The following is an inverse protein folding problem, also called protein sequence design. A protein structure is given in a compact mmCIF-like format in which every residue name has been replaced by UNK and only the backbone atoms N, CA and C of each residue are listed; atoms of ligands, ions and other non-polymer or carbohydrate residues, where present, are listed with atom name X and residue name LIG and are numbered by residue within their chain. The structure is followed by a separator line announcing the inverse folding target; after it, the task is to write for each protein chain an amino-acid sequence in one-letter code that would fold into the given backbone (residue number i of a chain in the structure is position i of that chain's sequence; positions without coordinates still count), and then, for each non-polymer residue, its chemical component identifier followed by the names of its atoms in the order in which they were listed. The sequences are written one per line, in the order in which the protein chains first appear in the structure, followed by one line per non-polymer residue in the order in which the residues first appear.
data_IF_745998468854
#
_entry.id   IF_745998468854
#
_cell.length_a   1.000
_cell.length_b   1.000
_cell.length_c   1.000
_cell.angle_alpha   90.00
_cell.angle_beta   90.00
_cell.angle_gamma   90.00
#
_symmetry.space_group_name_H-M   'P 1'
#
loop_
_entity.id
_entity.type
_entity.pdbx_description
1 polymer ?
#
# COMPACT_ATOMS: atom_id res chain seq x y z
N UNK A 1 -23.18 -11.23 4.10
CA UNK A 1 -21.70 -10.55 4.08
C UNK A 1 -21.77 -9.03 2.94
N UNK A 2 -20.92 -8.32 3.75
CA UNK A 2 -21.27 -6.85 2.93
C UNK A 2 -20.11 -7.43 2.35
N UNK A 3 -20.52 -7.24 0.59
CA UNK A 3 -19.20 -7.26 -0.09
C UNK A 3 -18.99 -5.61 -1.06
N UNK A 4 -19.43 -4.95 -0.65
CA UNK A 4 -19.40 -3.71 -1.03
C UNK A 4 -19.22 -3.67 -2.51
N UNK A 5 -19.71 -4.54 -3.34
CA UNK A 5 -19.81 -4.32 -4.64
C UNK A 5 -20.72 -3.27 -5.69
N UNK A 6 -21.48 -2.78 -4.45
CA UNK A 6 -22.41 -1.82 -4.80
C UNK A 6 -21.82 -0.62 -4.94
N UNK A 7 -20.78 -0.43 -4.46
CA UNK A 7 -20.09 0.93 -4.53
C UNK A 7 -19.54 1.11 -5.93
N UNK A 8 -19.18 0.05 -7.11
CA UNK A 8 -18.61 0.03 -8.33
C UNK A 8 -19.46 0.53 -8.93
N UNK A 9 -20.98 0.21 -8.79
CA UNK A 9 -21.99 0.83 -9.63
C UNK A 9 -22.17 2.37 -9.50
N UNK A 10 -22.13 2.67 -7.82
CA UNK A 10 -22.59 3.74 -7.59
C UNK A 10 -21.99 4.94 -8.63
N UNK A 11 -20.15 4.59 -8.15
CA UNK A 11 -19.44 5.25 -8.54
C UNK A 11 -19.08 5.54 -10.33
N UNK A 12 -19.52 4.64 -10.86
CA UNK A 12 -19.30 4.59 -11.92
C UNK A 12 -19.86 5.28 -12.84
N UNK A 13 -21.26 5.26 -12.05
CA UNK A 13 -22.62 6.07 -12.55
C UNK A 13 -22.79 7.58 -12.35
N UNK A 14 -22.12 8.00 -11.29
CA UNK A 14 -22.00 9.45 -10.86
C UNK A 14 -20.68 10.12 -11.33
N UNK A 15 -19.53 9.86 -11.71
CA UNK A 15 -18.22 10.68 -11.86
C UNK A 15 -18.29 10.72 -13.45
N UNK A 16 -19.04 9.79 -14.19
CA UNK A 16 -17.76 9.69 -15.65
C UNK A 16 -17.46 8.72 -15.49
N UNK A 17 -16.12 8.12 -16.04
CA UNK A 17 -15.02 7.35 -16.31
C UNK A 17 -13.86 7.94 -15.60
N UNK A 18 -13.57 8.89 -15.17
CA UNK A 18 -12.57 8.94 -14.35
C UNK A 18 -12.88 10.75 -13.71
N UNK A 19 -13.67 10.39 -12.71
CA UNK A 19 -13.51 11.15 -11.60
C UNK A 19 -14.00 11.36 -10.14
N UNK A 20 -12.85 11.49 -8.90
CA UNK A 20 -12.58 11.44 -8.03
C UNK A 20 -13.97 12.48 -7.16
N UNK A 21 -15.39 11.67 -6.56
CA UNK A 21 -15.63 12.46 -6.11
C UNK A 21 -15.80 12.93 -4.68
N UNK A 22 -16.05 14.41 -4.41
CA UNK A 22 -15.76 14.59 -3.16
C UNK A 22 -16.83 13.73 -2.54
N UNK A 23 -16.81 13.77 -1.09
CA UNK A 23 -17.88 12.87 -0.04
C UNK A 23 -18.82 14.33 0.74
N UNK A 24 -19.08 14.75 0.35
CA UNK A 24 -20.52 15.81 1.02
C UNK A 24 -21.23 14.87 2.22
N UNK A 25 -20.99 15.65 3.01
CA UNK A 25 -22.49 14.84 4.16
C UNK A 25 -24.22 14.78 3.53
N UNK A 26 -24.75 14.01 3.45
CA UNK A 26 -25.98 13.85 3.02
C UNK A 26 -26.37 13.79 1.49
N UNK A 27 -25.11 13.62 1.20
CA UNK A 27 -24.71 13.01 -0.37
C UNK A 27 -25.35 11.36 -0.68
N UNK A 28 -26.04 10.80 -1.52
CA UNK A 28 -25.80 9.50 -2.04
C UNK A 28 -24.78 8.72 -1.93
N UNK A 29 -23.34 9.28 -2.19
CA UNK A 29 -22.15 8.51 -2.53
C UNK A 29 -21.23 8.36 -1.27
N UNK A 30 -21.82 9.82 -0.20
CA UNK A 30 -21.48 10.02 1.04
C UNK A 30 -22.15 8.54 1.62
N UNK A 31 -23.57 8.28 2.03
CA UNK A 31 -24.19 7.25 2.31
C UNK A 31 -23.85 6.05 2.17
N UNK A 32 -23.72 5.37 0.44
CA UNK A 32 -23.22 4.62 0.24
C UNK A 32 -21.83 4.23 0.75
N UNK A 33 -20.78 5.34 1.01
CA UNK A 33 -19.44 4.69 1.86
C UNK A 33 -19.68 5.09 3.05
N UNK A 34 -21.01 4.84 4.10
CA UNK A 34 -21.05 4.85 5.36
C UNK A 34 -20.75 3.51 5.86
N UNK A 35 -21.30 2.21 4.96
CA UNK A 35 -20.80 1.15 5.64
C UNK A 35 -19.54 0.53 5.88
N UNK A 36 -19.21 1.41 4.51
CA UNK A 36 -17.51 0.84 4.35
C UNK A 36 -16.84 1.42 5.33
N UNK A 37 -16.47 2.87 5.68
CA UNK A 37 -16.05 3.37 6.64
C UNK A 37 -16.48 2.94 8.09
N UNK A 38 -17.54 2.36 8.24
CA UNK A 38 -18.06 2.17 9.51
C UNK A 38 -17.69 0.48 9.90
N UNK A 39 -17.30 -0.17 8.65
CA UNK A 39 -16.72 -1.63 8.91
C UNK A 39 -14.95 -1.35 8.41
N UNK A 40 -14.62 -0.74 8.54
CA UNK A 40 -13.10 -0.59 8.62
C UNK A 40 -12.63 0.38 9.81
N UNK A 41 -13.56 1.57 10.44
CA UNK A 41 -13.03 2.26 11.06
C UNK A 41 -12.68 3.07 11.03
N UNK A 42 -12.83 3.65 9.78
CA UNK A 42 -12.72 5.21 9.04
C UNK A 42 -13.48 6.19 9.43
N UNK A 43 -14.51 5.87 9.91
CA UNK A 43 -15.46 7.31 10.46
C UNK A 43 -14.95 8.17 11.46
N UNK A 44 -14.26 7.88 12.52
CA UNK A 44 -13.83 8.54 13.58
C UNK A 44 -12.74 9.47 12.74
N UNK A 45 -12.38 9.04 11.46
CA UNK A 45 -11.04 10.36 10.82
C UNK A 45 -11.76 11.33 10.20
N UNK A 46 -13.05 11.62 9.44
CA UNK A 46 -13.81 12.41 9.43
C UNK A 46 -13.10 13.10 10.02
N UNK A 47 -13.42 13.45 11.63
CA UNK A 47 -13.37 14.91 11.84
C UNK A 47 -11.87 15.44 11.73
N UNK A 48 -10.95 15.00 11.43
CA UNK A 48 -9.34 15.23 11.51
C UNK A 48 -9.34 15.90 10.05
N UNK A 49 -10.43 15.38 9.23
CA UNK A 49 -10.41 16.02 7.68
C UNK A 49 -11.16 16.92 7.17
N UNK A 50 -10.51 18.02 6.63
CA UNK A 50 -11.44 18.82 5.70
C UNK A 50 -12.54 18.64 4.51
N UNK A 51 -11.57 17.36 4.12
CA UNK A 51 -12.01 16.90 2.88
C UNK A 51 -11.64 15.51 2.34
N UNK A 52 -13.02 14.38 1.73
CA UNK A 52 -12.55 13.28 1.54
C UNK A 52 -12.65 13.10 -0.07
N UNK A 53 -12.31 12.71 -0.89
CA UNK A 53 -12.67 12.13 -2.03
C UNK A 53 -12.38 10.59 -2.12
N UNK A 54 -13.41 10.47 -3.05
CA UNK A 54 -13.06 8.81 -3.24
C UNK A 54 -14.17 8.49 -4.79
N UNK A 55 -13.08 7.25 -5.41
CA UNK A 55 -13.73 6.41 -6.99
C UNK A 55 -12.82 6.02 -7.59
N UNK A 56 -13.35 5.62 -8.98
CA UNK A 56 -12.45 4.93 -9.57
C UNK A 56 -11.40 6.02 -10.74
N UNK A 57 -10.56 5.82 -10.54
CA UNK A 57 -9.50 6.15 -11.46
C UNK A 57 -8.96 5.23 -12.68
N UNK A 58 -9.65 5.61 -13.94
CA UNK A 58 -9.51 4.08 -15.16
C UNK A 58 -7.64 4.56 -15.83
N UNK A 59 -7.11 3.87 -15.14
CA UNK A 59 -5.45 3.77 -16.49
C UNK A 59 -5.06 2.72 -17.57
N UNK A 60 -6.46 2.80 -18.54
CA UNK A 60 -6.74 2.34 -19.52
C UNK A 60 -6.51 0.54 -19.59
N UNK A 61 -5.82 0.02 -18.15
CA UNK A 61 -5.63 -1.34 -18.11
C UNK A 61 -6.91 -1.45 -17.38
N UNK A 62 -6.72 -0.82 -15.91
CA UNK A 62 -7.54 -1.02 -14.54
C UNK A 62 -8.47 0.54 -14.29
N UNK A 63 -9.48 -0.25 -13.61
CA UNK A 63 -9.76 0.84 -12.81
C UNK A 63 -9.83 0.85 -11.33
N UNK A 64 -9.14 1.60 -10.63
CA UNK A 64 -8.61 1.53 -9.64
C UNK A 64 -9.17 2.27 -8.51
N UNK A 65 -9.73 1.70 -7.16
CA UNK A 65 -10.58 2.42 -6.43
C UNK A 65 -9.70 3.45 -5.14
N UNK A 66 -9.68 4.31 -5.81
CA UNK A 66 -8.64 5.87 -4.79
C UNK A 66 -9.48 6.48 -4.01
N UNK A 67 -8.89 6.72 -2.90
CA UNK A 67 -9.26 7.64 -1.68
C UNK A 67 -8.37 8.93 -1.65
N UNK A 68 -8.18 10.08 -1.18
CA UNK A 68 -7.54 11.29 -1.13
C UNK A 68 -8.78 11.52 -0.06
N UNK A 69 -7.61 11.69 1.60
CA UNK A 69 -7.87 12.31 2.70
C UNK A 69 -7.35 13.52 3.11
N UNK A 70 -7.88 14.68 3.02
CA UNK A 70 -6.77 15.74 3.12
C UNK A 70 -6.95 16.44 4.54
N UNK A 71 -6.22 17.03 5.67
CA UNK A 71 -5.92 18.08 6.18
C UNK A 71 -6.46 19.50 5.91
N UNK A 72 -7.11 20.36 6.69
CA UNK A 72 -7.11 21.62 6.23
C UNK A 72 -6.39 22.40 6.02
N UNK A 73 -4.55 22.40 6.01
CA UNK A 73 -3.81 22.70 5.46
C UNK A 73 -2.61 21.66 5.52
N UNK A 74 -2.54 20.93 4.23
CA UNK A 74 -1.82 19.80 4.00
C UNK A 74 0.09 20.54 3.46
N UNK A 75 0.88 19.58 4.40
CA UNK A 75 2.06 20.08 4.23
C UNK A 75 2.96 19.23 3.32
N UNK A 76 1.88 18.50 2.19
CA UNK A 76 2.51 17.32 1.25
C UNK A 76 1.54 16.44 0.81
N UNK A 77 2.06 15.74 0.30
CA UNK A 77 1.13 13.95 -0.11
C UNK A 77 1.88 13.16 0.07
N UNK A 78 1.30 12.19 0.62
CA UNK A 78 1.68 10.85 1.47
C UNK A 78 0.72 9.75 0.63
N UNK A 79 1.49 9.12 -0.42
CA UNK A 79 0.94 8.14 -1.10
C UNK A 79 1.40 7.04 -0.72
N UNK A 80 -0.02 6.11 0.20
CA UNK A 80 0.01 5.04 0.60
C UNK A 80 -0.14 3.77 -0.05
N UNK A 81 0.86 2.29 -0.10
CA UNK A 81 0.46 1.61 -0.87
C UNK A 81 0.51 0.04 -0.04
N UNK A 82 -0.46 -0.44 -0.32
CA UNK A 82 -1.03 -1.80 0.56
C UNK A 82 -0.19 -2.91 0.20
N UNK A 83 0.03 -3.78 0.90
CA UNK A 83 0.77 -5.29 0.84
C UNK A 83 -0.10 -5.94 -0.23
N UNK A 84 0.29 -7.00 -0.61
CA UNK A 84 -0.29 -8.43 -1.32
C UNK A 84 -1.40 -9.30 -0.37
N UNK A 85 -2.34 -9.17 -0.96
CA UNK A 85 -3.90 -9.49 -0.15
C UNK A 85 -4.51 -8.29 0.87
N UNK A 86 -4.00 -7.21 1.48
CA UNK A 86 -4.29 -6.81 1.84
C UNK A 86 -5.37 -5.30 0.71
N UNK A 87 -6.05 -4.56 0.99
CA UNK A 87 -6.85 -3.43 0.61
C UNK A 87 -6.41 -2.31 1.21
N UNK A 88 -6.71 -1.10 1.29
CA UNK A 88 -6.76 0.17 1.80
C UNK A 88 -7.42 0.68 2.87
N UNK A 89 -8.62 -0.06 2.68
CA UNK A 89 -9.69 -0.27 4.66
C UNK A 89 -8.32 -0.49 5.73
N UNK A 90 -7.31 -1.52 5.49
CA UNK A 90 -6.81 -1.68 6.29
C UNK A 90 -5.90 -1.18 7.10
N UNK A 91 -5.74 0.50 6.09
CA UNK A 91 -4.66 0.98 7.12
C UNK A 91 -4.87 2.54 7.90
N UNK A 92 -6.01 1.92 8.29
CA UNK A 92 -6.98 3.29 9.06
C UNK A 92 -5.89 4.18 10.52
N UNK A 93 -4.85 3.17 11.08
CA UNK A 93 -3.88 3.49 11.53
C UNK A 93 -2.72 4.43 11.46
N UNK A 94 -2.15 4.19 9.98
CA UNK A 94 -1.23 4.88 9.48
C UNK A 94 -1.91 6.27 8.56
N UNK A 95 -2.96 5.78 8.13
CA UNK A 95 -4.31 6.80 7.59
C UNK A 95 -3.91 8.17 8.92
N UNK A 96 -4.42 7.97 9.70
CA UNK A 96 -5.08 8.40 10.99
C UNK A 96 -3.52 9.45 11.49
N UNK A 97 -2.28 8.31 11.43
CA UNK A 97 -0.98 8.93 12.22
C UNK A 97 -1.20 9.79 10.96
N UNK A 98 -0.55 9.78 10.04
CA UNK A 98 -0.44 10.99 8.75
C UNK A 98 -1.63 12.18 8.53
N UNK A 99 -2.42 11.60 8.32
CA UNK A 99 -3.28 12.96 8.87
C UNK A 99 -3.11 14.04 10.23
N UNK A 100 -2.94 13.32 10.78
CA UNK A 100 -2.37 14.01 12.24
C UNK A 100 -0.81 14.78 12.09
N UNK A 101 0.12 14.25 11.29
CA UNK A 101 0.96 14.91 11.15
C UNK A 101 0.62 16.04 10.14
N UNK A 102 -0.37 16.36 9.32
CA UNK A 102 -0.50 17.71 8.44
C UNK A 102 -0.72 16.62 6.70
N UNK A 103 -0.55 16.04 6.26
CA UNK A 103 -0.04 15.08 5.03
C UNK A 103 -1.54 14.49 4.56
N UNK A 104 -1.94 15.40 3.00
CA UNK A 104 -3.24 14.64 2.42
C UNK A 104 -2.70 13.43 2.35
N UNK A 105 -3.13 12.47 2.51
CA UNK A 105 -3.16 10.99 2.22
C UNK A 105 -3.76 10.30 1.11
N UNK A 106 -3.27 9.78 -0.08
CA UNK A 106 -3.92 8.89 -1.39
C UNK A 106 -3.54 7.65 -1.13
N UNK A 107 -4.18 7.00 -0.94
CA UNK A 107 -4.42 5.58 -0.69
C UNK A 107 -5.19 4.98 -2.10
N UNK A 108 -5.28 3.72 -2.32
CA UNK A 108 -5.66 3.27 -3.40
C UNK A 108 -5.42 1.33 -3.40
N UNK A 109 -6.29 0.87 -3.96
CA UNK A 109 -6.25 -0.72 -4.13
C UNK A 109 -5.75 -0.86 -5.50
N UNK A 110 -4.77 -1.91 -5.08
CA UNK A 110 -3.66 -2.53 -6.12
C UNK A 110 -4.99 -3.04 -7.27
N UNK A 111 -4.42 -3.27 -8.61
CA UNK A 111 -5.11 -4.20 -9.02
C UNK A 111 -5.26 -5.48 -8.76
N UNK A 112 -6.82 -6.23 -8.65
CA UNK A 112 -7.17 -7.16 -8.27
C UNK A 112 -7.53 -7.67 -6.82
N UNK A 113 -6.49 -6.21 -6.18
CA UNK A 113 -7.28 -6.14 -4.84
C UNK A 113 -8.76 -5.26 -3.94
N UNK A 114 -9.37 -4.96 -3.19
CA UNK A 114 -10.42 -4.77 -2.60
C UNK A 114 -10.93 -4.31 -4.46
N UNK A 115 -11.37 -2.95 -3.73
CA UNK A 115 -12.69 -2.53 -4.92
C UNK A 115 -11.73 -2.69 -6.53
N UNK A 116 -10.74 -2.52 -6.50
CA UNK A 116 -10.43 -2.71 -7.79
C UNK A 116 -10.25 -3.34 -8.36
N UNK A 117 -10.07 -3.02 -10.07
CA UNK A 117 -10.48 -4.32 -11.32
C UNK A 117 -9.24 -5.16 -11.32
N UNK A 118 -10.06 -5.74 -12.23
CA UNK A 118 -8.68 -6.81 -12.57
C UNK A 118 -8.85 -8.72 -11.63
N UNK A 119 -8.11 -9.24 -12.00
CA UNK A 119 -8.23 -10.67 -11.73
C UNK A 119 -7.69 -10.86 -10.21
N UNK A 120 -8.55 -11.17 -9.34
CA UNK A 120 -8.49 -11.64 -7.86
C UNK A 120 -6.81 -11.98 -7.41
N UNK A 121 -6.01 -11.05 -7.21
CA UNK A 121 -4.76 -11.34 -6.46
C UNK A 121 -3.97 -11.40 -7.61
N UNK A 122 -3.80 -10.97 -8.61
CA UNK A 122 -3.09 -11.63 -10.00
C UNK A 122 -3.10 -10.31 -10.59
N UNK A 123 -1.59 -10.25 -11.21
CA UNK A 123 -0.80 -9.66 -12.10
C UNK A 123 -0.54 -10.18 -13.41
N UNK A 124 -0.36 -9.84 -14.47
CA UNK A 124 0.52 -10.45 -15.76
C UNK A 124 2.27 -9.98 -15.32
N UNK A 125 2.36 -8.64 -14.91
CA UNK A 125 3.88 -8.11 -14.59
C UNK A 125 3.66 -7.25 -13.28
N UNK A 126 5.15 -7.32 -12.82
CA UNK A 126 5.02 -6.19 -11.97
C UNK A 126 4.92 -4.73 -12.11
N UNK A 127 5.29 -4.31 -13.70
CA UNK A 127 5.23 -3.19 -14.76
C UNK A 127 3.56 -2.77 -14.43
N UNK A 128 2.65 -3.86 -14.35
CA UNK A 128 1.39 -2.95 -14.45
C UNK A 128 1.53 -2.39 -13.24
N UNK A 129 1.94 -2.81 -12.01
CA UNK A 129 1.61 -2.09 -10.79
C UNK A 129 2.57 -0.48 -10.90
N UNK A 130 3.56 -0.38 -11.57
CA UNK A 130 4.64 0.85 -11.82
C UNK A 130 3.11 1.55 -12.87
N UNK A 131 2.92 0.96 -13.80
CA UNK A 131 2.00 1.56 -15.10
C UNK A 131 0.70 2.59 -13.86
N UNK A 132 0.41 1.96 -13.36
CA UNK A 132 -1.16 2.34 -12.39
C UNK A 132 -0.58 3.26 -11.56
N UNK A 133 0.88 3.28 -10.81
CA UNK A 133 1.23 4.21 -9.78
C UNK A 133 1.40 5.57 -10.65
N UNK A 134 2.20 5.48 -11.47
CA UNK A 134 2.55 6.47 -12.56
C UNK A 134 1.35 7.13 -13.24
N UNK A 135 0.60 6.16 -13.40
CA UNK A 135 -0.88 7.04 -14.24
C UNK A 135 -1.59 7.94 -12.98
N UNK A 136 -1.68 7.27 -11.94
CA UNK A 136 -2.72 7.71 -10.69
C UNK A 136 -1.52 9.36 -10.34
N UNK A 137 -0.25 9.16 -9.76
CA UNK A 137 0.19 10.27 -9.90
C UNK A 137 0.15 11.29 -10.46
N UNK A 138 0.14 10.87 -11.63
CA UNK A 138 -0.35 11.77 -13.30
C UNK A 138 -1.61 12.30 -13.15
N UNK A 139 -2.75 11.84 -13.05
CA UNK A 139 -4.45 11.97 -12.78
C UNK A 139 -4.27 13.00 -11.68
N UNK A 140 -3.64 12.73 -10.31
CA UNK A 140 -3.80 13.85 -9.18
C UNK A 140 -3.23 14.90 -9.33
N UNK A 141 -1.96 14.81 -9.69
CA UNK A 141 -1.26 15.98 -9.93
C UNK A 141 -1.66 17.20 -11.38
N UNK A 142 -2.50 16.39 -12.06
CA UNK A 142 -2.80 17.61 -12.82
C UNK A 142 -4.51 18.20 -12.44
N UNK A 143 -4.97 17.29 -11.21
CA UNK A 143 -6.29 17.82 -11.05
C UNK A 143 -5.73 18.60 -9.79
N UNK A 144 -4.54 18.98 -9.30
CA UNK A 144 -4.38 19.39 -8.04
C UNK A 144 -4.30 19.22 -6.67
N UNK A 145 -4.78 17.60 -6.82
CA UNK A 145 -4.77 16.95 -5.78
C UNK A 145 -3.54 16.46 -4.68
N UNK A 146 -2.45 16.25 -5.59
CA UNK A 146 -1.17 15.91 -4.92
C UNK A 146 0.15 17.30 -4.91
N UNK A 147 -0.46 18.04 -3.98
CA UNK A 147 0.72 18.65 -3.82
C UNK A 147 2.22 18.40 -2.95
N UNK A 148 2.91 18.90 -3.86
CA UNK A 148 4.64 18.41 -3.11
C UNK A 148 4.76 19.09 -1.77
N UNK A 149 5.43 18.20 -0.85
CA UNK A 149 6.38 16.98 -1.29
C UNK A 149 5.38 15.91 -1.35
N UNK A 150 6.30 14.68 -1.86
CA UNK A 150 5.81 13.51 -2.20
C UNK A 150 6.44 12.57 -1.39
N UNK A 151 5.48 11.79 -0.62
CA UNK A 151 6.31 10.90 0.53
C UNK A 151 5.45 9.57 0.43
N UNK A 152 6.24 8.47 -0.59
CA UNK A 152 6.01 7.50 -0.81
C UNK A 152 5.46 6.46 0.37
N UNK A 153 4.55 5.73 1.28
CA UNK A 153 4.71 4.70 2.22
C UNK A 153 3.97 3.10 1.63
N UNK A 154 5.35 2.25 1.91
CA UNK A 154 4.43 0.90 1.44
C UNK A 154 4.83 -0.18 2.56
N UNK A 155 3.83 -0.83 2.48
CA UNK A 155 3.73 -2.53 3.04
C UNK A 155 4.23 -3.03 1.92
N UNK A 156 5.15 -4.12 2.61
CA UNK A 156 5.49 -5.35 1.12
C UNK A 156 5.47 -4.99 0.10
N UNK A 157 4.86 -5.67 -0.62
CA UNK A 157 4.39 -5.68 -2.43
C UNK A 157 4.44 -3.74 -2.70
N UNK A 158 3.56 -2.84 -1.37
CA UNK A 158 3.56 -2.14 -1.66
C UNK A 158 4.93 -1.19 -1.38
N UNK A 159 5.61 -1.48 -0.57
CA UNK A 159 7.21 -1.34 -0.79
C UNK A 159 7.93 -1.70 -1.90
N UNK A 160 7.95 -2.41 -2.38
CA UNK A 160 8.17 -2.83 -3.52
C UNK A 160 7.96 -2.14 -4.75
N UNK A 161 6.82 -2.21 -4.84
CA UNK A 161 6.32 -0.86 -5.68
C UNK A 161 7.20 0.30 -5.90
N UNK A 162 7.15 1.14 -4.81
CA UNK A 162 7.40 2.01 -4.77
C UNK A 162 9.16 2.21 -4.36
N UNK A 163 9.79 1.10 -4.12
CA UNK A 163 11.56 1.05 -4.05
C UNK A 163 11.80 1.08 -5.97
N UNK A 164 10.84 -0.26 -6.43
CA UNK A 164 10.99 -0.07 -7.69
C UNK A 164 10.78 0.95 -8.47
N UNK A 165 9.83 2.15 -8.16
CA UNK A 165 9.57 3.34 -9.03
C UNK A 165 10.82 4.41 -8.61
N UNK A 166 10.79 4.35 -7.19
CA UNK A 166 12.50 5.37 -6.95
C UNK A 166 14.14 4.96 -7.87
N UNK A 167 14.28 3.37 -7.69
CA UNK A 167 15.02 3.04 -8.64
C UNK A 167 15.42 3.39 -9.70
N UNK A 168 14.34 3.23 -10.07
CA UNK A 168 14.10 3.01 -11.85
C UNK A 168 13.73 4.73 -12.63
N UNK A 169 13.06 5.43 -12.17
CA UNK A 169 12.52 7.11 -12.36
C UNK A 169 13.56 8.23 -11.45
N UNK A 170 14.36 7.48 -10.55
CA UNK A 170 14.95 8.28 -9.82
C UNK A 170 14.38 9.76 -9.89
N UNK A 171 14.75 10.97 -9.82
CA UNK A 171 14.29 12.11 -9.53
C UNK A 171 12.88 12.30 -10.26
N UNK A 172 12.64 11.61 -11.42
CA UNK A 172 11.49 11.65 -12.25
C UNK A 172 10.41 11.09 -11.65
N UNK A 173 10.65 10.42 -10.55
CA UNK A 173 9.37 9.65 -9.50
C UNK A 173 8.89 11.09 -8.48
N UNK A 174 9.63 12.07 -8.45
CA UNK A 174 8.98 13.45 -8.14
C UNK A 174 9.23 12.97 -6.35
N UNK A 175 9.64 11.80 -5.81
CA UNK A 175 9.66 11.61 -3.83
C UNK A 175 10.51 12.22 -3.56
N UNK A 176 10.06 12.53 -2.52
CA UNK A 176 10.99 13.83 -1.49
C UNK A 176 11.34 12.46 -0.50
N UNK A 177 10.75 11.46 -0.12
CA UNK A 177 11.39 10.34 0.94
C UNK A 177 10.59 9.45 0.44
N UNK A 178 11.07 7.86 1.05
CA UNK A 178 9.84 7.06 1.15
C UNK A 178 9.91 6.05 2.30
N UNK A 179 9.24 5.39 2.51
CA UNK A 179 8.31 4.72 4.31
C UNK A 179 7.89 3.00 3.71
N UNK A 180 9.02 2.13 3.80
CA UNK A 180 8.94 1.14 3.47
C UNK A 180 8.79 0.20 5.25
N UNK A 181 7.52 -0.66 4.72
CA UNK A 181 7.33 -0.95 6.07
C UNK A 181 7.31 -2.54 5.54
N UNK A 182 7.99 -3.54 6.49
CA UNK A 182 8.82 -5.18 5.77
C UNK A 182 8.56 -4.92 4.17
N UNK A 183 9.22 -4.66 3.54
CA UNK A 183 9.42 -4.16 1.94
C UNK A 183 9.20 -5.21 1.20
N UNK A 184 8.79 -6.07 0.72
CA UNK A 184 8.99 -7.28 -0.09
C UNK A 184 10.09 -7.24 -0.91
N UNK A 185 11.12 -8.30 -1.07
CA UNK A 185 12.05 -8.67 -2.54
C UNK A 185 12.01 -9.53 -2.63
N UNK A 186 12.38 -10.20 -1.98
CA UNK A 186 12.10 -11.95 -2.42
C UNK A 186 10.64 -12.52 -0.88
N UNK A 187 9.94 -13.67 -0.72
CA UNK A 187 9.39 -14.10 0.23
C UNK A 187 10.41 -14.84 1.34
N UNK A 188 9.63 -15.83 2.23
CA UNK A 188 10.01 -15.98 3.51
C UNK A 188 10.73 -17.55 2.49
N UNK A 189 11.83 -18.05 2.88
CA UNK A 189 11.81 -19.47 2.29
C UNK A 189 12.11 -19.56 0.71
N UNK A 190 12.03 -18.64 -0.06
CA UNK A 190 12.36 -18.37 -1.45
C UNK A 190 13.61 -19.49 -2.01
N UNK A 191 14.69 -19.23 -1.07
CA UNK A 191 16.07 -20.45 -1.70
C UNK A 191 15.51 -21.67 -1.40
N UNK A 192 14.62 -21.98 -0.72
CA UNK A 192 13.63 -23.76 -0.82
C UNK A 192 13.04 -23.86 -1.80
N UNK A 193 12.17 -22.67 -2.23
CA UNK A 193 10.72 -23.07 -2.67
C UNK A 193 11.14 -22.72 -4.30
N UNK A 194 11.53 -21.62 -4.58
CA UNK A 194 11.31 -20.81 -5.88
C UNK A 194 11.34 -22.42 -7.05
N UNK A 195 12.35 -23.27 -6.79
CA UNK A 195 12.03 -23.90 -8.10
C UNK A 195 10.86 -25.04 -8.03
N UNK A 196 10.19 -25.21 -7.12
CA UNK A 196 8.73 -25.70 -6.83
C UNK A 196 7.99 -25.08 -7.97
N UNK A 197 7.97 -23.78 -7.95
CA UNK A 197 7.49 -22.68 -8.21
C UNK A 197 7.14 -23.20 -9.81
N UNK A 198 8.45 -23.22 -10.71
CA UNK A 198 9.06 -23.41 -12.40
C UNK A 198 8.30 -24.70 -12.51
N UNK A 199 8.15 -25.92 -11.15
CA UNK A 199 7.30 -27.16 -12.38
C UNK A 199 5.96 -27.21 -11.97
N UNK A 200 5.42 -26.28 -10.66
CA UNK A 200 3.84 -26.39 -10.65
C UNK A 200 3.19 -25.17 -11.87
N UNK A 201 3.76 -24.50 -12.01
CA UNK A 201 3.13 -23.46 -13.08
C UNK A 201 2.36 -23.59 -13.76
N UNK A 202 2.87 -24.67 -14.87
CA UNK A 202 2.29 -25.32 -15.91
C UNK A 202 1.06 -25.95 -15.61
N UNK A 203 0.89 -26.26 -14.76
CA UNK A 203 -0.32 -26.94 -14.41
C UNK A 203 -1.21 -26.56 -13.19
N UNK A 204 -0.82 -25.41 -12.58
CA UNK A 204 -1.51 -24.56 -11.38
C UNK A 204 -1.58 -23.75 -11.74
N UNK A 205 -2.92 -23.43 -11.42
CA UNK A 205 -3.31 -21.70 -11.61
C UNK A 205 -3.34 -21.23 -10.60
N UNK A 206 -3.87 -21.41 -9.32
CA UNK A 206 -4.10 -20.98 -8.06
C UNK A 206 -3.58 -21.83 -6.98
N UNK A 207 -3.21 -21.36 -5.52
CA UNK A 207 -2.92 -21.95 -4.56
C UNK A 207 -4.01 -21.59 -3.21
N UNK A 208 -4.31 -22.34 -2.44
CA UNK A 208 -5.49 -22.08 -1.44
C UNK A 208 -4.82 -21.12 -0.70
N UNK A 209 -4.90 -20.12 0.15
CA UNK A 209 -4.45 -19.08 0.66
C UNK A 209 -4.00 -19.68 2.02
N UNK A 210 -2.84 -20.02 2.59
CA UNK A 210 -3.19 -20.53 4.01
C UNK A 210 -3.02 -18.94 5.46
N UNK A 211 -3.62 -18.72 6.22
CA UNK A 211 -3.63 -17.73 7.05
C UNK A 211 -2.59 -17.98 7.73
N UNK A 212 -1.71 -17.23 7.85
CA UNK A 212 -0.51 -17.35 9.23
C UNK A 212 -0.97 -16.05 10.02
N UNK A 213 -0.66 -16.28 11.13
CA UNK A 213 -0.71 -14.56 12.05
C UNK A 213 0.69 -14.09 11.28
N UNK A 214 0.13 -12.63 10.93
CA UNK A 214 0.98 -11.61 10.73
C UNK A 214 1.28 -10.74 11.17
N UNK A 215 0.32 -10.76 12.33
CA UNK A 215 0.57 -9.17 13.31
C UNK A 215 0.47 -9.94 14.68
N UNK A 216 0.52 -9.24 16.01
CA UNK A 216 0.53 -9.71 17.32
C UNK A 216 -0.83 -9.13 17.56
N UNK A 217 -1.48 -7.99 16.93
CA UNK A 217 -2.61 -7.60 17.28
C UNK A 217 -3.56 -8.82 16.96
N UNK A 218 -4.18 -9.38 17.76
CA UNK A 218 -4.98 -10.72 17.91
C UNK A 218 -6.20 -10.58 16.59
N UNK A 219 -6.84 -9.08 17.53
CA UNK A 219 -8.01 -8.48 16.90
C UNK A 219 -8.02 -8.39 15.67
N UNK A 220 -7.16 -7.98 15.02
CA UNK A 220 -6.90 -7.77 13.63
C UNK A 220 -6.82 -9.07 13.01
N UNK A 221 -6.05 -10.08 13.19
CA UNK A 221 -6.20 -11.32 12.64
C UNK A 221 -7.19 -11.58 12.19
N UNK A 222 -8.17 -11.89 13.74
CA UNK A 222 -9.39 -12.14 13.71
C UNK A 222 -10.58 -11.94 12.31
N UNK A 223 -10.30 -10.65 12.73
CA UNK A 223 -11.12 -9.98 11.21
C UNK A 223 -10.40 -9.98 10.28
N UNK A 224 -9.25 -10.22 9.25
CA UNK A 224 -9.06 -10.32 8.52
C UNK A 224 -9.46 -12.12 7.74
N UNK A 225 -9.72 -12.70 8.72
CA UNK A 225 -9.87 -14.45 8.82
C UNK A 225 -11.75 -14.18 8.42
N UNK A 226 -12.69 -13.75 9.39
CA UNK A 226 -13.43 -13.87 9.62
C UNK A 226 -14.77 -12.70 9.36
N UNK A 227 -14.02 -11.91 9.45
CA UNK A 227 -14.63 -10.40 9.28
C UNK A 227 -14.12 -9.34 8.28
N UNK A 228 -13.68 -9.56 7.14
CA UNK A 228 -13.13 -8.94 6.30
C UNK A 228 -13.67 -9.27 4.78
N UNK A 229 -14.73 -8.93 3.83
CA UNK A 229 -14.84 -9.56 3.38
C UNK A 229 -14.22 -8.67 1.82
N UNK A 230 -13.15 -8.77 1.51
CA UNK A 230 -12.37 -8.14 0.53
C UNK A 230 -11.33 -9.14 0.36
N UNK A 231 -10.90 -9.85 1.34
CA UNK A 231 -9.70 -10.67 1.55
C UNK A 231 -9.70 -11.62 0.46
N UNK A 232 -8.18 -11.73 -0.42
CA UNK A 232 -8.31 -12.92 -1.60
C UNK A 232 -8.09 -14.26 -0.77
N UNK A 233 -8.68 -15.17 -1.04
CA UNK A 233 -9.01 -16.54 -0.60
C UNK A 233 -7.67 -17.47 -1.21
N UNK A 234 -7.27 -16.79 -2.79
CA UNK A 234 -6.11 -17.59 -3.18
C UNK A 234 -4.83 -17.16 -3.68
N UNK A 235 -3.85 -17.41 -3.84
CA UNK A 235 -2.12 -17.48 -4.16
C UNK A 235 -3.07 -17.38 -5.92
N UNK A 236 -2.41 -16.35 -6.64
CA UNK A 236 -1.93 -16.24 -8.07
C UNK A 236 -0.67 -17.34 -8.41
N UNK A 237 -0.61 -18.12 -9.32
CA UNK A 237 0.62 -18.51 -9.59
C UNK A 237 1.74 -17.62 -10.49
N UNK A 238 0.51 -16.73 -11.43
CA UNK A 238 1.12 -15.52 -12.32
C UNK A 238 1.52 -14.63 -11.80
N UNK A 239 1.20 -14.06 -10.32
CA UNK A 239 1.45 -13.26 -9.66
C UNK A 239 2.72 -13.84 -8.76
N UNK A 240 3.04 -14.95 -8.52
CA UNK A 240 4.39 -16.03 -8.29
C UNK A 240 5.54 -15.49 -9.46
N UNK A 241 4.86 -16.03 -10.84
CA UNK A 241 5.69 -15.48 -11.93
C UNK A 241 6.39 -14.17 -12.05
N UNK A 242 5.34 -13.17 -12.09
CA UNK A 242 5.57 -11.78 -12.21
C UNK A 242 6.62 -11.52 -11.26
N UNK A 243 6.75 -11.46 -10.18
CA UNK A 243 7.79 -11.96 -9.09
C UNK A 243 8.76 -11.58 -9.21
N UNK A 244 9.17 -13.17 -9.71
CA UNK A 244 10.27 -14.03 -9.84
C UNK A 244 11.12 -13.02 -11.09
N UNK A 245 10.10 -12.56 -12.53
CA UNK A 245 10.84 -11.97 -13.85
C UNK A 245 11.10 -10.47 -12.78
N UNK A 246 10.53 -10.24 -11.84
CA UNK A 246 10.84 -8.66 -11.49
C UNK A 246 11.92 -8.40 -10.53
N UNK A 247 12.20 -9.34 -9.49
CA UNK A 247 13.40 -9.62 -8.41
C UNK A 247 14.63 -9.33 -9.65
N UNK A 248 14.89 -10.25 -10.58
CA UNK A 248 16.22 -9.43 -10.65
C UNK A 248 16.74 -8.19 -12.12
N UNK A 249 15.47 -7.31 -12.22
CA UNK A 249 15.70 -6.41 -12.64
C UNK A 249 15.86 -5.03 -11.30
N UNK A 250 14.91 -5.55 -10.50
CA UNK A 250 15.18 -4.33 -9.38
C UNK A 250 16.26 -4.20 -8.50
N UNK A 251 17.17 -5.78 -8.40
CA UNK A 251 18.59 -6.22 -8.47
C UNK A 251 19.37 -5.81 -9.11
N UNK A 252 19.37 -5.37 -10.32
CA UNK A 252 20.08 -4.97 -11.57
C UNK A 252 20.16 -3.55 -11.39
N UNK A 253 19.08 -2.85 -10.92
CA UNK A 253 19.05 -1.45 -10.37
C UNK A 253 20.04 -0.68 -9.83
N UNK A 254 20.73 0.77 -10.02
CA UNK A 254 21.56 1.21 -9.42
C UNK A 254 21.19 1.81 -7.76
N UNK A 255 21.62 2.42 -7.20
CA UNK A 255 21.40 2.58 -5.90
C UNK A 255 20.41 3.99 -5.52
N UNK A 256 20.11 4.62 -5.36
CA UNK A 256 19.67 5.92 -4.57
C UNK A 256 19.65 6.53 -3.91
N UNK A 257 20.02 8.10 -3.78
CA UNK A 257 20.21 8.59 -2.76
C UNK A 257 19.07 9.43 -1.55
N UNK A 258 17.91 8.91 -1.85
CA UNK A 258 16.37 8.79 -1.66
C UNK A 258 16.70 9.16 -0.24
N UNK A 259 16.19 9.74 0.49
CA UNK A 259 15.81 9.63 1.66
C UNK A 259 14.43 8.41 2.17
N UNK A 260 15.25 7.31 2.78
CA UNK A 260 14.12 5.88 2.91
C UNK A 260 14.11 5.73 4.46
N UNK A 261 13.00 5.45 5.24
CA UNK A 261 13.00 4.60 6.28
C UNK A 261 12.80 3.11 5.87
N UNK A 262 13.03 2.70 6.75
CA UNK A 262 12.80 1.38 6.73
C UNK A 262 12.24 0.77 8.15
N UNK A 263 11.27 0.21 8.03
CA UNK A 263 10.92 -0.70 9.45
C UNK A 263 10.38 -2.16 8.99
N UNK A 264 11.27 -2.92 10.01
CA UNK A 264 11.21 -4.45 9.48
C UNK A 264 10.86 -4.71 11.41
N UNK A 265 10.03 -6.60 10.85
CA UNK A 265 9.76 -7.10 12.44
C UNK A 265 10.52 -8.07 12.30
N UNK A 266 11.21 -8.80 13.00
CA UNK A 266 12.29 -9.81 13.27
C UNK A 266 11.40 -11.06 13.67
N UNK A 267 10.19 -11.16 13.75
CA UNK A 267 9.46 -12.29 13.77
C UNK A 267 8.50 -12.64 12.65
N UNK A 268 8.64 -11.77 11.39
CA UNK A 268 8.63 -11.91 9.94
C UNK A 268 8.95 -13.24 9.33
N UNK A 269 7.76 -13.77 9.01
CA UNK A 269 8.01 -15.06 8.22
C UNK A 269 7.19 -15.13 6.99
N UNK A 270 6.77 -13.99 6.80
CA UNK A 270 6.09 -13.77 4.98
C UNK A 270 7.38 -13.07 4.03
N UNK A 271 7.97 -12.50 4.67
CA UNK A 271 9.51 -12.15 3.51
C UNK A 271 10.31 -12.66 4.33
N UNK A 272 11.52 -12.52 3.30
CA UNK A 272 12.73 -13.02 3.46
C UNK A 272 13.58 -11.88 4.36
N UNK A 273 13.24 -11.39 5.56
CA UNK A 273 13.47 -10.11 5.73
C UNK A 273 15.13 -9.68 5.83
N UNK A 274 15.82 -10.47 6.63
CA UNK A 274 17.26 -10.68 6.78
C UNK A 274 18.14 -9.98 5.41
N UNK A 275 17.94 -11.19 4.80
CA UNK A 275 18.32 -10.92 3.10
C UNK A 275 17.60 -9.60 2.28
N UNK A 276 16.12 -9.11 2.65
CA UNK A 276 15.90 -7.81 1.97
C UNK A 276 16.76 -6.65 2.39
N UNK A 277 16.68 -6.21 3.74
CA UNK A 277 16.86 -5.96 4.04
C UNK A 277 18.88 -5.69 3.73
N UNK A 278 19.27 -6.89 3.70
CA UNK A 278 20.99 -6.07 2.95
C UNK A 278 20.72 -6.20 1.70
N UNK A 279 19.68 -6.24 0.77
CA UNK A 279 19.68 -5.58 -0.64
C UNK A 279 19.12 -4.40 -0.12
N UNK A 280 18.31 -4.01 0.24
CA UNK A 280 17.24 -2.78 0.43
C UNK A 280 18.65 -1.50 0.79
N UNK A 281 19.31 -2.09 1.84
CA UNK A 281 20.50 -0.83 2.69
C UNK A 281 21.42 -1.06 1.42
N UNK A 282 21.74 -1.17 0.20
CA UNK A 282 22.90 -0.76 -0.80
C UNK A 282 21.73 -0.40 -1.81
N UNK A 283 20.32 -0.76 -1.97
CA UNK A 283 20.00 0.22 -2.85
C UNK A 283 19.75 1.32 -2.53
N UNK A 284 19.21 1.73 -1.19
CA UNK A 284 18.96 3.11 -0.49
C UNK A 284 20.35 3.26 0.65
N UNK A 285 21.53 3.69 0.25
CA UNK A 285 22.87 3.60 0.90
C UNK A 285 22.54 4.79 2.36
N UNK A 286 21.36 5.85 2.01
CA UNK A 286 21.32 6.91 3.22
C UNK A 286 19.73 6.38 3.60
N UNK A 287 19.02 4.51 4.37
CA UNK A 287 18.40 4.54 4.79
C UNK A 287 18.52 4.48 6.31
N UNK A 288 17.85 5.07 6.82
CA UNK A 288 17.34 4.59 8.67
C UNK A 288 16.65 3.05 8.40
N UNK A 289 17.47 2.38 8.94
CA UNK A 289 16.66 0.68 9.37
C UNK A 289 16.43 1.01 10.75
N UNK A 290 14.93 0.67 10.95
CA UNK A 290 14.72 0.41 12.39
C UNK A 290 13.87 -1.21 12.71
N UNK A 291 14.30 -2.02 13.75
CA UNK A 291 13.80 -3.14 13.35
C UNK A 291 13.41 -3.34 14.90
N UNK A 292 11.72 -4.19 14.73
CA UNK A 292 11.49 -4.60 15.96
C UNK A 292 11.60 -5.67 16.71
N UNK A 293 11.90 -6.14 17.58
CA UNK A 293 12.03 -7.82 17.83
C UNK A 293 10.68 -8.66 18.01
N UNK A 294 9.57 -8.10 18.50
CA UNK A 294 8.41 -8.25 18.82
C UNK A 294 7.37 -8.42 17.49
N UNK A 295 7.86 -7.49 16.33
CA UNK A 295 6.75 -7.58 15.35
C UNK A 295 7.18 -8.74 14.64
N UNK A 296 5.61 -9.02 13.91
CA UNK A 296 5.41 -9.48 12.52
C UNK A 296 5.46 -8.55 11.40
N UNK A 297 4.77 -9.19 10.57
CA UNK A 297 4.99 -8.52 9.18
C UNK A 297 4.12 -7.44 8.43
N UNK A 298 2.49 -7.38 9.16
CA UNK A 298 1.80 -6.47 8.99
C UNK A 298 1.84 -5.22 10.02
N UNK A 299 3.19 -4.41 9.62
CA UNK A 299 3.18 -3.45 10.66
C UNK A 299 2.58 -2.47 10.81
N UNK A 300 1.38 -1.81 10.41
CA UNK A 300 0.53 -0.53 10.41
C UNK A 300 -0.44 -0.97 11.46
N UNK A 301 -1.11 -2.03 11.96
CA UNK A 301 -2.05 -3.19 12.36
C UNK A 301 -1.64 -4.05 13.59
N UNK A 302 0.12 -4.31 13.85
CA UNK A 302 0.86 -4.58 15.04
C UNK A 302 -0.14 -4.14 16.10
N UNK A 303 0.32 -4.94 17.00
CA UNK A 303 -0.07 -4.27 18.57
C UNK A 303 0.07 -3.56 18.68
N UNK A 304 -0.81 -2.15 19.48
CA UNK A 304 -1.15 -1.04 20.10
C UNK A 304 0.72 -0.42 20.50
N UNK A 305 1.00 -1.15 21.18
CA UNK A 305 2.66 -0.93 21.93
C UNK A 305 3.74 -1.22 21.10
N UNK A 306 3.57 -1.70 20.06
CA UNK A 306 4.75 -2.06 18.61
C UNK A 306 4.46 -0.95 18.04
N UNK A 307 3.29 -0.93 17.53
CA UNK A 307 2.45 -0.27 16.39
C UNK A 307 2.94 1.52 16.72
N UNK A 308 3.34 1.63 18.01
CA UNK A 308 3.24 3.15 18.45
C UNK A 308 4.81 3.54 18.15
N UNK A 309 5.53 2.45 18.85
CA UNK A 309 6.82 2.89 18.61
C UNK A 309 7.97 2.81 17.09
N UNK A 310 6.96 2.33 16.53
CA UNK A 310 7.22 2.23 14.73
C UNK A 310 6.86 3.41 14.07
N UNK A 311 5.53 3.89 14.76
CA UNK A 311 4.94 5.12 14.18
C UNK A 311 5.92 6.48 14.74
N UNK A 312 6.37 6.10 15.91
CA UNK A 312 7.73 7.08 16.20
C UNK A 312 8.43 7.55 15.19
N UNK A 313 8.84 6.46 14.84
CA UNK A 313 10.27 6.11 13.97
C UNK A 313 9.64 7.08 12.91
N UNK A 314 8.29 6.86 12.29
CA UNK A 314 7.67 7.31 11.08
C UNK A 314 7.45 8.51 11.67
N UNK A 315 7.24 9.19 12.55
CA UNK A 315 7.06 10.58 12.52
C UNK A 315 8.48 11.60 12.65
N UNK A 316 9.15 10.96 13.55
CA UNK A 316 10.64 11.63 13.41
C UNK A 316 11.35 11.84 11.90
N UNK A 317 11.02 10.79 10.83
CA UNK A 317 11.33 10.84 9.74
C UNK A 317 10.67 11.84 8.67
N UNK A 318 9.27 11.81 9.11
CA UNK A 318 8.22 12.93 8.20
C UNK A 318 8.78 14.22 8.88
N UNK A 319 9.10 14.34 9.95
CA UNK A 319 9.63 16.01 10.58
C UNK A 319 10.40 16.20 9.62
N UNK A 320 11.57 15.57 9.89
CA UNK A 320 12.90 15.97 9.19
C UNK A 320 12.53 16.11 7.50
N UNK A 321 11.94 15.21 7.09
CA UNK A 321 11.21 15.91 5.48
C UNK A 321 10.61 16.93 5.49
N UNK A 322 9.80 17.39 6.14
CA UNK A 322 8.98 18.91 6.62
C UNK A 322 10.26 20.11 6.45
N UNK A 323 11.15 19.64 7.67
CA UNK A 323 12.71 20.45 7.75
C UNK A 323 13.38 20.97 6.74
N UNK A 324 13.79 20.14 5.75
CA UNK A 324 14.62 20.21 4.94
C UNK A 324 14.04 20.62 3.28
N UNK A 325 12.39 21.72 3.87
CA UNK A 325 11.91 21.41 2.62
C UNK A 325 11.65 23.19 3.32
N UNK A 326 11.52 23.82 4.32
CA UNK A 326 11.24 24.85 4.84
C UNK A 326 12.70 25.71 4.36
#
# INVERSE_FOLDING_TARGET
MRDFQHLEGLFRHASGETALSRLLPGEILTDAMQDYFQHYGLEVLLLDTSEVHAGFIDTGRFALWCQVWSPPQPVGTAFVVHGYFDHMGLYRHLLKRLLAKGWRVVLWDLPGHGLSSGARAEIEDFDDYQHCLTHLQTILKSQGMAPAPWLGVGQSTGGAILATDALTRREDSGWSGLVLLAPLVRPWGWSQTSWLHLIASPFVKELPRKYRPNSTDEQFTEFLREGDPLQPERLSVAWVSAMRRWMPRLLAQEPSQLPTLILQGEQDLTVDWEWNLAILAKKFPNAEIHRHPEARHHLVNEADSIREVLFEALDGFVDQLSENQA
#
